data_IF_368615238446
#
_entry.id   IF_368615238446
#
_cell.length_a   1.000
_cell.length_b   1.000
_cell.length_c   1.000
_cell.angle_alpha   90.00
_cell.angle_beta   90.00
_cell.angle_gamma   90.00
#
_symmetry.space_group_name_H-M   'P 1'
#
loop_
_entity.id
_entity.type
_entity.pdbx_description
1 polymer ?
#
# COMPACT_ATOMS: atom_id res chain seq x y z
N UNK A 1 11.36 -13.43 13.94
CA UNK A 1 10.51 -12.79 14.59
C UNK A 1 9.36 -13.07 15.50
N UNK A 2 9.81 -12.92 16.88
CA UNK A 2 8.64 -13.62 17.84
C UNK A 2 8.35 -12.65 18.42
N UNK A 3 7.92 -11.40 18.47
CA UNK A 3 7.35 -10.58 19.38
C UNK A 3 5.92 -10.47 19.74
N UNK A 4 5.56 -11.36 20.40
CA UNK A 4 4.08 -11.75 21.08
C UNK A 4 3.08 -9.90 21.79
N UNK A 5 4.39 -9.17 22.36
CA UNK A 5 3.62 -8.02 23.01
C UNK A 5 3.82 -6.89 21.82
N UNK A 6 4.09 -6.92 20.57
CA UNK A 6 3.93 -6.25 19.64
C UNK A 6 2.89 -6.42 18.81
N UNK A 7 2.19 -8.10 18.86
CA UNK A 7 1.45 -8.27 17.63
C UNK A 7 0.11 -8.25 19.21
N UNK A 8 0.12 -8.55 20.31
CA UNK A 8 -1.04 -7.76 21.16
C UNK A 8 -1.35 -6.68 20.97
N UNK A 9 -0.19 -5.77 21.33
CA UNK A 9 -0.93 -4.28 21.00
C UNK A 9 -1.31 -3.83 19.29
N UNK A 10 -0.70 -4.96 18.72
CA UNK A 10 -1.29 -4.63 17.33
C UNK A 10 -3.29 -5.05 17.34
N UNK A 11 -3.05 -5.92 18.06
CA UNK A 11 -4.95 -6.59 17.90
C UNK A 11 -5.50 -6.17 18.74
N UNK A 12 -4.71 -4.96 19.72
CA UNK A 12 -5.66 -4.35 20.93
C UNK A 12 -6.15 -3.12 19.68
N UNK A 13 -5.50 -2.79 19.16
CA UNK A 13 -5.58 -1.82 18.01
C UNK A 13 -6.15 -1.64 16.85
N UNK A 14 -6.88 -3.41 16.74
CA UNK A 14 -7.29 -3.70 15.26
C UNK A 14 -8.56 -3.45 15.30
N UNK A 15 -8.91 -2.38 14.31
CA UNK A 15 -10.41 -2.20 14.07
C UNK A 15 -11.42 -1.54 15.01
N UNK A 16 -10.32 -0.36 15.84
CA UNK A 16 -10.67 0.40 17.13
C UNK A 16 -11.34 1.39 16.67
N UNK A 17 -12.51 2.13 16.36
CA UNK A 17 -13.12 3.53 16.01
C UNK A 17 -12.61 4.37 16.78
N UNK A 18 -12.18 4.06 18.02
CA UNK A 18 -12.07 5.03 18.90
C UNK A 18 -10.21 6.24 18.55
N UNK A 19 -9.86 5.51 17.90
CA UNK A 19 -8.41 6.23 17.02
C UNK A 19 -9.15 6.32 15.69
N UNK A 20 -10.28 6.25 15.36
CA UNK A 20 -10.32 7.09 13.83
C UNK A 20 -10.23 8.78 14.18
N UNK A 21 -9.31 9.39 12.85
CA UNK A 21 -9.12 10.79 12.82
C UNK A 21 -9.84 11.14 11.48
N UNK A 22 -10.13 12.26 11.62
CA UNK A 22 -11.46 12.90 10.85
C UNK A 22 -10.17 12.88 9.34
N UNK A 23 -9.08 13.35 9.60
CA UNK A 23 -8.04 13.55 8.54
C UNK A 23 -7.87 12.32 7.18
N UNK A 24 -8.41 10.76 7.71
CA UNK A 24 -8.78 9.89 6.71
C UNK A 24 -9.79 10.06 5.58
N UNK A 25 -11.25 11.06 5.88
CA UNK A 25 -12.21 11.47 4.88
C UNK A 25 -11.77 11.99 3.68
N UNK A 26 -11.00 13.24 3.75
CA UNK A 26 -10.10 13.73 2.74
C UNK A 26 -9.41 13.04 2.18
N UNK A 27 -8.35 11.91 2.75
CA UNK A 27 -7.50 11.20 2.13
C UNK A 27 -7.98 10.48 1.37
N UNK A 28 -9.38 9.62 1.73
CA UNK A 28 -9.99 9.06 0.80
C UNK A 28 -10.89 9.90 -0.36
N UNK A 29 -11.22 10.81 -0.23
CA UNK A 29 -11.80 11.64 -1.13
C UNK A 29 -10.73 12.23 -2.27
N UNK A 30 -9.71 12.14 -1.95
CA UNK A 30 -8.33 12.68 -2.46
C UNK A 30 -8.10 10.88 -3.89
N UNK A 31 -8.10 9.75 -3.14
CA UNK A 31 -8.17 8.80 -3.69
C UNK A 31 -8.83 8.55 -4.55
N UNK A 32 -10.47 8.61 -4.19
CA UNK A 32 -11.50 9.00 -5.43
C UNK A 32 -11.37 10.32 -6.35
N UNK A 33 -10.81 11.28 -6.23
CA UNK A 33 -10.65 12.17 -6.78
C UNK A 33 -9.20 11.95 -8.59
N UNK A 34 -8.45 11.36 -7.81
CA UNK A 34 -7.36 10.03 -8.72
C UNK A 34 -7.81 9.71 -9.70
N UNK A 35 -8.25 8.92 -9.07
CA UNK A 35 -9.47 7.46 -9.65
C UNK A 35 -10.09 8.17 -11.10
N UNK A 36 -11.24 8.60 -10.48
CA UNK A 36 -12.04 9.67 -11.29
C UNK A 36 -11.90 10.40 -12.48
N UNK A 37 -10.22 11.25 -12.21
CA UNK A 37 -9.74 11.85 -12.91
C UNK A 37 -8.90 10.87 -14.10
N UNK A 38 -8.46 9.93 -13.57
CA UNK A 38 -7.71 9.16 -14.61
C UNK A 38 -8.63 8.43 -15.61
N UNK A 39 -10.19 8.27 -14.75
CA UNK A 39 -11.32 7.74 -15.71
C UNK A 39 -11.56 8.14 -16.75
N UNK A 40 -12.00 9.92 -16.58
CA UNK A 40 -12.51 11.02 -17.57
C UNK A 40 -11.32 11.25 -18.32
N UNK A 41 -9.96 11.00 -18.23
CA UNK A 41 -8.98 11.19 -19.22
C UNK A 41 -8.94 9.62 -20.64
N UNK A 42 -9.68 8.57 -19.77
CA UNK A 42 -9.65 7.16 -20.16
C UNK A 42 -8.17 6.52 -20.28
N UNK A 43 -7.70 7.03 -19.56
CA UNK A 43 -6.24 6.24 -18.80
C UNK A 43 -6.65 4.96 -18.36
N UNK A 44 -6.86 3.94 -18.45
CA UNK A 44 -7.20 2.57 -18.15
C UNK A 44 -5.78 1.70 -17.44
N UNK A 45 -4.82 2.29 -18.63
CA UNK A 45 -3.67 1.62 -18.52
C UNK A 45 -3.08 2.42 -16.84
N UNK A 46 -3.09 3.64 -16.36
CA UNK A 46 -2.92 3.88 -15.16
C UNK A 46 -3.54 3.78 -13.72
N UNK A 47 -5.01 3.06 -14.49
CA UNK A 47 -5.76 2.85 -13.18
C UNK A 47 -5.14 1.25 -12.98
N UNK A 48 -5.41 0.78 -13.79
CA UNK A 48 -4.70 -1.16 -14.05
C UNK A 48 -3.67 -1.14 -13.16
N UNK A 49 -2.74 -0.19 -13.66
CA UNK A 49 -1.29 -0.16 -12.55
C UNK A 49 -1.53 0.15 -11.15
N UNK A 50 -2.17 1.31 -10.51
CA UNK A 50 -2.46 0.96 -9.51
C UNK A 50 -3.33 0.42 -8.52
N UNK A 51 -4.27 -0.05 -9.19
CA UNK A 51 -5.19 -1.31 -8.97
C UNK A 51 -4.13 -2.29 -8.32
N UNK A 52 -3.33 -2.67 -9.86
CA UNK A 52 -2.39 -4.37 -9.35
C UNK A 52 -1.28 -3.99 -8.43
N UNK A 53 -0.76 -2.78 -8.25
CA UNK A 53 0.09 -2.54 -7.21
C UNK A 53 -0.66 -2.94 -5.82
N UNK A 54 -1.68 -2.40 -5.73
CA UNK A 54 -2.82 -1.98 -4.07
C UNK A 54 -3.13 -3.67 -3.99
N UNK A 55 -3.83 -4.03 -5.00
CA UNK A 55 -4.04 -5.82 -5.18
C UNK A 55 -2.74 -6.63 -4.13
N UNK A 56 -1.82 -6.45 -5.20
CA UNK A 56 -0.25 -7.05 -4.27
C UNK A 56 -0.26 -6.92 -2.79
N UNK A 57 -0.24 -5.43 -2.70
CA UNK A 57 -0.35 -5.11 -0.85
C UNK A 57 -1.33 -5.74 -0.07
N UNK A 58 -1.96 -5.90 -0.43
CA UNK A 58 -3.76 -6.52 -0.20
C UNK A 58 -3.25 -7.98 0.32
N UNK A 59 -2.73 -8.73 -0.81
CA UNK A 59 -2.60 -9.39 -0.59
C UNK A 59 -1.74 -10.45 0.50
N UNK A 60 -0.81 -9.50 0.34
CA UNK A 60 0.74 -9.95 1.26
C UNK A 60 0.13 -9.95 2.87
N UNK A 61 -0.73 -8.46 2.99
CA UNK A 61 -1.43 -8.43 4.15
C UNK A 61 -2.35 -8.83 5.03
N UNK A 62 -3.35 -9.40 3.75
CA UNK A 62 -4.81 -10.76 4.26
C UNK A 62 -3.28 -12.08 4.46
N UNK A 63 -2.36 -12.47 3.98
CA UNK A 63 -1.64 -13.81 4.12
C UNK A 63 -0.75 -13.75 5.47
N UNK A 64 -0.55 -11.97 5.84
CA UNK A 64 -0.25 -12.34 7.04
C UNK A 64 -0.49 -11.93 8.33
N UNK A 65 -2.41 -11.52 8.02
CA UNK A 65 -3.01 -11.90 8.75
C UNK A 65 -3.60 -13.06 8.84
N UNK A 66 -3.60 -13.77 8.33
CA UNK A 66 -4.28 -15.15 8.10
C UNK A 66 -2.73 -16.03 8.61
N UNK A 67 -1.66 -15.82 8.77
CA UNK A 67 -0.78 -16.74 9.39
C UNK A 67 -0.66 -16.19 11.01
N UNK A 68 -1.08 -14.91 11.25
CA UNK A 68 -1.16 -14.25 12.49
C UNK A 68 -2.12 -15.05 12.96
N UNK A 69 -3.08 -15.19 12.65
CA UNK A 69 -4.27 -16.01 13.21
C UNK A 69 -4.41 -17.58 13.58
N UNK A 70 -3.58 -17.81 12.56
CA UNK A 70 -3.28 -19.65 13.14
C UNK A 70 -2.08 -20.16 13.36
N UNK A 71 -1.12 -19.11 13.79
CA UNK A 71 0.14 -19.13 14.20
C UNK A 71 0.38 -18.83 15.61
N UNK A 72 -0.62 -17.83 15.75
CA UNK A 72 -0.48 -16.56 17.23
C UNK A 72 0.74 -15.70 17.09
N UNK A 73 1.54 -15.46 15.99
CA UNK A 73 2.55 -14.70 15.16
C UNK A 73 2.26 -14.49 14.48
N UNK A 74 2.34 -12.99 13.41
CA UNK A 74 2.09 -12.09 12.50
C UNK A 74 3.92 -12.12 11.87
N UNK A 75 3.84 -11.84 10.62
CA UNK A 75 4.97 -11.82 10.11
C UNK A 75 5.47 -9.86 10.10
N UNK A 76 4.55 -9.40 10.07
CA UNK A 76 5.12 -7.53 10.61
C UNK A 76 3.50 -7.16 11.06
N UNK A 77 3.90 -6.22 11.75
CA UNK A 77 2.59 -5.84 12.66
C UNK A 77 2.75 -4.13 12.82
N UNK A 78 1.94 -3.64 12.81
CA UNK A 78 1.65 -2.01 13.07
C UNK A 78 1.11 -1.49 14.57
N UNK A 79 2.37 -1.98 15.42
CA UNK A 79 1.42 -1.91 16.66
C UNK A 79 1.18 -0.39 17.56
N UNK A 80 1.16 0.94 16.70
CA UNK A 80 0.91 2.36 16.89
C UNK A 80 0.83 3.14 15.71
N UNK A 81 1.10 4.83 15.98
CA UNK A 81 0.72 5.80 14.20
C UNK A 81 -0.11 5.45 13.74
N UNK A 82 -1.51 4.39 13.49
CA UNK A 82 -2.04 4.76 12.54
C UNK A 82 -3.46 5.09 13.06
N UNK A 83 -4.00 5.97 12.43
CA UNK A 83 -5.92 6.34 12.71
C UNK A 83 -6.86 5.15 12.90
N UNK A 84 -6.28 3.73 12.13
CA UNK A 84 -7.12 3.00 11.74
C UNK A 84 -6.45 1.60 11.55
N UNK A 85 -6.19 0.24 12.39
CA UNK A 85 -5.95 -0.47 12.00
C UNK A 85 -6.87 -1.47 11.04
N UNK A 86 -6.34 -1.83 9.76
CA UNK A 86 -7.22 -2.34 9.28
C UNK A 86 -7.18 -4.34 9.27
N UNK A 87 -6.01 -4.17 9.25
CA UNK A 87 -5.34 -5.73 9.55
C UNK A 87 -3.89 -5.41 10.40
N UNK A 88 -3.66 -6.52 10.94
CA UNK A 88 -3.00 -6.54 12.22
C UNK A 88 -1.20 -5.99 11.25
N UNK A 89 -0.97 -5.99 10.37
CA UNK A 89 0.47 -5.82 9.71
C UNK A 89 0.07 -3.78 8.77
N UNK A 90 -1.46 -3.58 8.38
CA UNK A 90 -1.63 -2.49 7.79
C UNK A 90 -3.05 -1.46 8.37
N UNK A 91 -2.13 -0.39 8.48
CA UNK A 91 -3.37 1.13 9.25
C UNK A 91 -3.66 1.49 7.21
N UNK A 92 -4.43 2.32 7.76
CA UNK A 92 -5.70 3.15 6.93
C UNK A 92 -4.74 3.70 5.61
N UNK A 93 -3.76 4.66 6.64
CA UNK A 93 -3.09 5.83 5.75
C UNK A 93 -2.07 4.55 4.86
N UNK A 94 -1.31 3.53 5.09
CA UNK A 94 -0.67 2.97 4.30
C UNK A 94 -1.35 1.98 3.09
N UNK A 95 -2.88 1.91 3.51
CA UNK A 95 -3.42 0.91 2.32
C UNK A 95 -4.03 2.17 1.57
N UNK A 96 -4.23 3.73 2.29
CA UNK A 96 -4.83 4.78 0.81
C UNK A 96 -3.12 5.06 -0.01
N UNK A 97 -2.48 5.01 0.64
CA UNK A 97 -1.32 5.39 0.13
C UNK A 97 -0.80 4.34 -1.20
N UNK A 98 -1.12 3.11 -0.97
CA UNK A 98 -1.00 1.87 -2.02
C UNK A 98 -1.82 2.33 -2.91
N UNK A 99 -3.23 2.71 -2.89
CA UNK A 99 -3.99 2.60 -3.21
C UNK A 99 -3.93 3.65 -4.71
N UNK A 100 -3.26 4.67 -4.45
CA UNK A 100 -2.68 5.65 -5.45
C UNK A 100 -1.20 5.31 -5.91
N UNK A 101 -0.48 4.46 -4.97
CA UNK A 101 1.02 4.69 -5.50
C UNK A 101 1.35 4.15 -6.96
N UNK A 102 0.78 2.96 -7.06
CA UNK A 102 1.09 2.25 -8.60
C UNK A 102 0.36 2.83 -9.71
N UNK A 103 -0.30 3.76 -9.13
CA UNK A 103 -0.87 4.70 -10.60
C UNK A 103 0.33 6.09 -10.73
N UNK A 104 0.75 6.68 -9.53
CA UNK A 104 1.40 7.65 -9.26
C UNK A 104 2.74 6.99 -10.45
N UNK A 105 3.14 5.95 -9.82
CA UNK A 105 4.43 5.55 -10.32
C UNK A 105 4.11 4.63 -11.73
N UNK A 106 3.24 5.06 -12.11
CA UNK A 106 2.80 4.66 -13.90
C UNK A 106 3.40 5.62 -14.61
N UNK A 107 3.04 6.72 -14.36
CA UNK A 107 3.16 8.44 -14.52
C UNK A 107 4.48 8.29 -15.22
N UNK A 108 5.63 8.15 -14.20
CA UNK A 108 7.12 8.20 -14.57
C UNK A 108 7.42 7.39 -15.67
N UNK A 109 7.00 6.03 -16.04
CA UNK A 109 6.83 5.32 -16.89
C UNK A 109 7.15 6.08 -18.25
N UNK A 110 8.60 5.84 -18.88
CA UNK A 110 8.78 5.90 -20.33
C UNK A 110 7.46 5.39 -21.41
N UNK A 111 7.07 6.34 -22.19
CA UNK A 111 6.36 5.84 -23.60
C UNK A 111 6.74 4.54 -24.20
N UNK A 112 7.89 4.44 -24.04
CA UNK A 112 8.51 3.22 -24.86
C UNK A 112 8.78 2.23 -23.73
N UNK A 113 8.31 1.19 -23.80
CA UNK A 113 8.42 0.28 -22.72
C UNK A 113 9.86 -0.77 -22.81
N UNK A 114 10.87 -0.61 -24.38
CA UNK A 114 11.81 -1.16 -24.59
C UNK A 114 13.07 -0.26 -24.15
N UNK A 115 12.94 1.14 -24.15
CA UNK A 115 14.18 1.96 -23.10
C UNK A 115 14.53 1.17 -22.13
N UNK A 116 15.92 1.32 -22.19
CA UNK A 116 16.90 0.77 -21.06
C UNK A 116 16.82 2.07 -20.55
N UNK A 117 17.52 2.14 -19.12
CA UNK A 117 18.02 3.31 -18.16
C UNK A 117 18.88 2.65 -17.97
N UNK A 118 20.24 3.15 -17.78
CA UNK A 118 21.50 2.69 -17.25
C UNK A 118 21.52 1.46 -17.97
N UNK A 119 21.09 0.40 -18.72
CA UNK A 119 21.32 -0.92 -19.26
C UNK A 119 20.75 -1.79 -19.20
N UNK A 120 19.66 -0.92 -17.83
CA UNK A 120 18.51 -2.15 -17.35
C UNK A 120 17.11 -1.43 -18.19
N UNK A 121 16.04 -2.40 -18.32
CA UNK A 121 14.61 -2.39 -18.79
C UNK A 121 14.10 -1.11 -18.00
N UNK A 122 13.63 -0.56 -18.53
CA UNK A 122 13.57 0.92 -17.64
C UNK A 122 11.65 0.40 -16.76
N UNK A 123 11.36 -0.38 -17.14
CA UNK A 123 10.18 -1.01 -15.82
C UNK A 123 10.86 -1.74 -14.88
N UNK A 124 11.78 -2.63 -15.14
CA UNK A 124 12.20 -3.01 -13.82
C UNK A 124 13.26 -2.11 -13.23
N UNK A 125 13.90 -0.96 -13.76
CA UNK A 125 14.66 0.25 -13.20
C UNK A 125 13.67 0.92 -12.20
N UNK A 126 12.58 0.88 -12.77
CA UNK A 126 11.42 1.84 -12.14
C UNK A 126 10.91 0.87 -10.53
N UNK A 127 10.68 -0.12 -11.09
CA UNK A 127 10.39 -1.43 -10.21
C UNK A 127 10.94 -1.07 -8.83
N UNK A 128 12.82 -1.94 -9.14
CA UNK A 128 13.35 -1.47 -7.98
C UNK A 128 13.55 -0.68 -7.48
N UNK A 129 13.54 0.82 -7.90
CA UNK A 129 14.03 2.28 -7.50
C UNK A 129 12.72 2.61 -6.66
N UNK A 130 11.49 2.10 -6.73
CA UNK A 130 10.27 2.19 -6.59
C UNK A 130 10.21 1.73 -4.99
N UNK A 131 10.52 0.14 -5.29
CA UNK A 131 10.71 -0.73 -4.31
C UNK A 131 11.45 0.10 -2.90
N UNK A 132 12.91 -0.29 -3.59
CA UNK A 132 13.78 0.48 -2.54
C UNK A 132 13.07 1.73 -1.67
N UNK A 133 12.56 2.48 -2.54
CA UNK A 133 11.63 3.77 -2.05
C UNK A 133 10.76 4.04 -1.07
N UNK A 134 9.57 3.10 -1.25
CA UNK A 134 8.71 2.54 -0.31
C UNK A 134 9.11 1.91 0.75
N UNK A 135 10.75 0.97 0.81
CA UNK A 135 11.09 0.16 1.80
C UNK A 135 12.14 1.36 2.71
N UNK A 136 12.11 2.46 2.58
CA UNK A 136 13.13 3.54 3.46
C UNK A 136 11.55 4.53 4.26
N UNK A 137 10.27 4.47 3.15
CA UNK A 137 9.99 5.51 4.05
C UNK A 137 8.71 4.72 4.71
N UNK A 138 8.63 3.60 4.62
CA UNK A 138 7.58 2.73 5.92
C UNK A 138 8.37 1.59 6.21
#
# INVERSE_FOLDING_TARGET
MNQPELTQKALDLLRNPDYFQWYVIPLLALVMYVYANEFTKKNYKAIAAGLALYGVHWFYEILNAMIQHFSGHALWTVPTGTSYLLLVGVGIELSLMFAIAGLVMSKFLPEDPKKKILGINNRLFFAIMNAAGFSIIE
#
